data_IF_273511233562
#
_entry.id   IF_273511233562
#
_cell.length_a   1.000
_cell.length_b   1.000
_cell.length_c   1.000
_cell.angle_alpha   90.00
_cell.angle_beta   90.00
_cell.angle_gamma   90.00
#
_symmetry.space_group_name_H-M   'P 1'
#
loop_
_entity.id
_entity.type
_entity.pdbx_description
1 polymer ?
#
# COMPACT_ATOMS: atom_id res chain seq x y z
N UNK A 1 -22.28 5.96 -6.40
CA UNK A 1 -21.00 6.54 -7.36
C UNK A 1 -20.37 5.04 -7.33
N UNK A 2 -19.30 5.11 -8.90
CA UNK A 2 -18.64 3.97 -9.04
C UNK A 2 -17.62 3.86 -8.20
N UNK A 3 -17.32 5.29 -7.58
CA UNK A 3 -15.93 5.14 -6.59
C UNK A 3 -16.42 4.71 -5.18
N UNK A 4 -17.42 4.77 -4.76
CA UNK A 4 -17.79 3.84 -3.84
C UNK A 4 -17.48 2.22 -3.47
N UNK A 5 -17.53 2.17 -4.67
CA UNK A 5 -17.22 0.54 -4.37
C UNK A 5 -15.61 0.15 -5.11
N UNK A 6 -14.53 1.20 -5.09
CA UNK A 6 -13.28 0.89 -5.09
C UNK A 6 -12.55 1.02 -4.18
N UNK A 7 -11.60 -0.09 -3.30
CA UNK A 7 -10.55 0.29 -2.67
C UNK A 7 -9.32 -0.30 -3.29
N UNK A 8 -8.03 0.64 -2.75
CA UNK A 8 -6.89 0.78 -3.52
C UNK A 8 -5.87 0.56 -1.86
N UNK A 9 -4.54 -0.31 -2.47
CA UNK A 9 -3.50 -0.31 -1.48
C UNK A 9 -2.50 -1.04 -2.18
N UNK A 10 -1.21 -0.17 -1.83
CA UNK A 10 0.04 -0.63 -2.54
C UNK A 10 0.72 -1.17 -1.22
N UNK A 11 2.04 -2.11 -2.33
CA UNK A 11 3.22 -1.85 -0.94
C UNK A 11 4.63 -1.60 -1.67
N UNK A 12 5.58 -0.56 -1.17
CA UNK A 12 6.59 -0.37 -1.58
C UNK A 12 7.83 -1.27 -1.41
N UNK A 13 9.20 -1.28 -2.09
CA UNK A 13 10.14 -2.15 -1.56
C UNK A 13 11.25 -1.35 -1.13
N UNK A 14 11.37 0.09 -1.82
CA UNK A 14 11.86 1.35 -2.23
C UNK A 14 11.17 2.62 -2.73
N UNK A 15 11.75 4.05 -2.75
CA UNK A 15 11.25 5.22 -2.27
C UNK A 15 11.58 5.90 -3.96
N UNK A 16 10.93 6.54 -4.62
CA UNK A 16 10.91 7.16 -6.12
C UNK A 16 12.36 7.99 -5.88
N UNK A 17 12.97 7.53 -6.73
CA UNK A 17 14.31 8.31 -6.93
C UNK A 17 13.98 9.67 -8.05
N UNK A 18 13.89 10.99 -7.96
CA UNK A 18 13.84 12.14 -8.69
C UNK A 18 15.56 12.31 -9.65
N UNK A 19 14.63 12.80 -10.74
CA UNK A 19 16.07 13.39 -10.89
C UNK A 19 17.10 14.84 -10.35
N UNK A 20 18.13 14.77 -10.59
CA UNK A 20 18.54 15.82 -10.27
C UNK A 20 18.48 15.72 -8.15
N UNK A 21 17.90 15.01 -7.51
CA UNK A 21 17.78 15.11 -5.88
C UNK A 21 18.38 13.99 -5.86
N UNK A 22 19.06 14.02 -4.33
CA UNK A 22 19.72 12.95 -3.96
C UNK A 22 18.27 12.00 -3.53
N UNK A 23 18.66 10.68 -3.73
CA UNK A 23 18.01 9.52 -3.59
C UNK A 23 17.61 9.51 -1.96
N UNK A 24 16.50 9.26 -1.13
CA UNK A 24 15.83 9.53 0.29
C UNK A 24 16.10 8.10 0.54
N UNK A 25 16.31 8.04 1.82
CA UNK A 25 16.67 6.35 2.80
C UNK A 25 16.14 6.46 3.42
N UNK A 26 14.68 6.85 3.62
CA UNK A 26 13.59 6.65 4.51
C UNK A 26 13.25 5.51 4.46
N UNK A 27 13.15 4.42 3.74
CA UNK A 27 12.76 2.99 3.46
C UNK A 27 14.30 2.09 3.50
N UNK A 28 14.62 1.37 4.61
CA UNK A 28 16.02 1.32 5.07
C UNK A 28 15.96 -0.14 3.95
N UNK A 29 17.11 -0.47 3.04
CA UNK A 29 17.17 -2.04 2.86
C UNK A 29 16.59 -2.89 4.06
N UNK A 30 15.46 -3.97 3.12
CA UNK A 30 15.07 -5.11 3.95
C UNK A 30 13.73 -5.15 4.39
N UNK A 31 13.25 -3.96 4.70
CA UNK A 31 11.87 -3.22 4.94
C UNK A 31 11.54 -2.98 3.41
N UNK A 32 9.53 -2.67 3.66
CA UNK A 32 8.77 -2.98 2.85
C UNK A 32 7.81 -1.80 3.70
N UNK A 33 7.26 -0.95 3.25
CA UNK A 33 6.25 -0.01 3.27
C UNK A 33 5.26 0.29 2.63
N UNK A 34 3.68 -0.69 3.86
CA UNK A 34 2.36 -0.59 3.51
C UNK A 34 2.06 0.57 2.80
N UNK A 35 1.25 0.98 1.91
CA UNK A 35 0.42 1.97 1.53
C UNK A 35 1.11 3.15 1.61
N UNK A 36 2.05 3.32 0.88
CA UNK A 36 3.35 4.28 0.82
C UNK A 36 2.40 5.44 -0.32
N UNK A 37 2.44 6.77 -0.19
CA UNK A 37 1.67 7.21 -1.32
C UNK A 37 2.46 7.52 -2.73
N UNK A 38 1.58 7.72 -4.04
CA UNK A 38 2.22 7.97 -4.91
C UNK A 38 3.55 8.89 -5.42
N UNK A 39 3.61 9.89 -4.26
CA UNK A 39 4.78 10.79 -4.66
C UNK A 39 6.01 10.59 -3.34
N UNK A 40 5.96 9.58 -2.60
CA UNK A 40 6.07 8.97 -1.33
C UNK A 40 5.85 9.60 -0.28
N UNK A 41 4.23 9.92 0.33
CA UNK A 41 3.95 10.22 1.09
C UNK A 41 4.18 8.92 1.94
N UNK A 42 3.94 9.22 3.47
CA UNK A 42 4.14 8.18 4.48
C UNK A 42 2.73 7.26 4.32
N UNK A 43 3.60 6.02 4.38
CA UNK A 43 2.48 5.08 4.43
C UNK A 43 1.78 4.16 5.59
N UNK A 44 1.18 3.36 5.96
CA UNK A 44 0.46 2.83 6.67
C UNK A 44 1.35 2.62 7.77
N UNK A 45 2.44 1.34 7.32
CA UNK A 45 3.05 0.79 7.79
C UNK A 45 4.27 0.41 7.86
N UNK A 46 5.04 0.64 8.12
CA UNK A 46 6.84 0.06 7.92
C UNK A 46 6.96 -1.33 8.64
N UNK A 47 7.97 -2.35 7.72
CA UNK A 47 7.75 -3.76 8.17
C UNK A 47 8.94 -4.35 7.44
N UNK A 48 9.56 -5.39 8.02
CA UNK A 48 10.69 -6.37 7.57
C UNK A 48 9.64 -7.18 5.87
N UNK A 49 10.50 -7.00 4.73
CA UNK A 49 10.03 -7.63 3.74
C UNK A 49 9.23 -9.27 3.90
N UNK A 50 8.23 -9.38 3.97
CA UNK A 50 7.50 -10.25 4.16
C UNK A 50 7.19 -11.42 2.56
N UNK A 51 6.97 -12.44 2.53
CA UNK A 51 6.80 -13.14 1.33
C UNK A 51 5.68 -12.25 0.54
N UNK A 52 5.55 -12.90 -0.63
CA UNK A 52 4.65 -12.14 -2.08
C UNK A 52 3.47 -12.82 -1.13
N UNK A 53 3.13 -14.28 -0.63
CA UNK A 53 2.05 -14.17 0.12
C UNK A 53 1.17 -13.36 0.87
N UNK A 54 1.92 -13.62 2.10
CA UNK A 54 2.18 -12.54 3.16
C UNK A 54 1.64 -11.22 2.87
N UNK A 55 2.64 -10.70 1.79
CA UNK A 55 1.85 -9.34 1.31
C UNK A 55 0.87 -8.79 0.62
N UNK A 56 0.36 -9.57 -0.01
CA UNK A 56 -0.87 -10.03 -0.81
C UNK A 56 -2.07 -10.67 0.16
N UNK A 57 -1.70 -11.13 0.91
CA UNK A 57 -3.20 -11.03 2.51
C UNK A 57 -3.11 -10.06 3.06
N UNK A 58 -2.06 -9.63 3.40
CA UNK A 58 -2.42 -7.88 4.42
C UNK A 58 -3.17 -6.86 3.55
N UNK A 59 -2.65 -6.94 1.80
CA UNK A 59 -2.99 -6.12 1.28
C UNK A 59 -4.45 -6.22 0.77
N UNK A 60 -5.26 -7.33 1.02
CA UNK A 60 -6.49 -7.70 0.71
C UNK A 60 -7.20 -7.69 1.84
N UNK A 61 -6.53 -8.05 3.05
CA UNK A 61 -7.45 -7.71 4.07
C UNK A 61 -7.79 -5.56 4.32
N UNK A 62 -6.93 -5.58 4.29
CA UNK A 62 -6.78 -3.65 4.67
C UNK A 62 -8.04 -3.46 3.37
N UNK A 63 -8.21 -3.24 2.31
CA UNK A 63 -9.18 -3.37 1.02
C UNK A 63 -10.29 -4.18 1.25
N UNK A 64 -10.68 -5.06 1.96
CA UNK A 64 -11.72 -5.65 2.34
C UNK A 64 -12.20 -5.76 3.55
N UNK A 65 -11.36 -4.87 4.58
CA UNK A 65 -11.87 -4.04 5.49
C UNK A 65 -12.61 -3.22 6.13
N UNK A 66 -12.46 -2.59 5.33
CA UNK A 66 -13.79 -1.58 4.97
C UNK A 66 -15.08 -1.52 3.92
N UNK A 67 -14.32 -2.76 3.33
CA UNK A 67 -16.07 -3.27 2.68
C UNK A 67 -17.56 -3.66 3.81
N UNK A 68 -18.36 -2.66 3.18
CA UNK A 68 -19.71 -2.63 3.68
C UNK A 68 -20.21 -3.75 2.02
N UNK A 69 -20.85 -4.65 2.49
CA UNK A 69 -21.56 -5.48 1.76
C UNK A 69 -22.67 -4.44 0.92
N UNK A 70 -22.21 -4.30 -0.26
CA UNK A 70 -23.18 -3.66 -1.01
C UNK A 70 -24.38 -4.20 -0.79
N UNK A 71 -25.80 -3.59 -0.71
CA UNK A 71 -26.65 -4.50 -0.50
C UNK A 71 -27.18 -4.63 -1.66
N UNK A 72 -26.99 -5.50 -2.21
CA UNK A 72 -27.53 -6.74 -3.13
C UNK A 72 -28.59 -6.36 -3.18
N UNK A 73 -30.18 -4.92 -3.70
CA UNK A 73 -31.11 -5.22 -3.69
C UNK A 73 -31.82 -5.76 -4.91
N UNK A 74 -32.36 -7.02 -4.80
CA UNK A 74 -33.02 -8.15 -5.78
C UNK A 74 -33.66 -7.42 -6.72
#
# INVERSE_FOLDING_TARGET
MAAEAVGTMGVALSVCALPGVKPSDRLSSGNMELGLGIHGEPGAETAPIASADEVAARILEKITSYYVPLKVNP
#
